data_IF_134669616686
#
_entry.id   IF_134669616686
#
_cell.length_a   1.000
_cell.length_b   1.000
_cell.length_c   1.000
_cell.angle_alpha   90.00
_cell.angle_beta   90.00
_cell.angle_gamma   90.00
#
_symmetry.space_group_name_H-M   'P 1'
#
loop_
_entity.id
_entity.type
_entity.pdbx_description
1 polymer ?
#
# COMPACT_ATOMS: atom_id res chain seq x y z
N UNK A 1 5.22 18.86 7.97
CA UNK A 1 5.47 17.29 8.13
C UNK A 1 3.98 16.02 8.32
N UNK A 2 2.81 16.37 9.46
CA UNK A 2 2.38 15.45 9.24
C UNK A 2 1.44 15.24 7.92
N UNK A 3 0.87 16.22 7.56
CA UNK A 3 -0.23 16.43 6.36
C UNK A 3 0.55 15.86 5.34
N UNK A 4 2.19 16.30 4.54
CA UNK A 4 2.85 15.37 4.13
C UNK A 4 3.10 14.17 4.14
N UNK A 5 3.13 13.72 4.96
CA UNK A 5 3.30 11.97 5.25
C UNK A 5 1.85 11.05 5.30
N UNK A 6 1.07 12.19 5.42
CA UNK A 6 -0.42 11.40 5.27
C UNK A 6 -0.31 11.21 3.56
N UNK A 7 0.05 12.25 2.79
CA UNK A 7 -0.26 11.81 1.38
C UNK A 7 0.28 10.39 0.98
N UNK A 8 -0.37 10.22 -0.26
CA UNK A 8 0.13 9.27 -1.51
C UNK A 8 1.25 9.41 -2.22
N UNK A 9 2.49 7.98 -1.68
CA UNK A 9 3.50 8.90 -3.26
C UNK A 9 3.20 9.13 -4.41
N UNK A 10 3.89 10.00 -4.69
CA UNK A 10 3.79 10.20 -6.46
C UNK A 10 3.58 9.00 -7.12
N UNK A 11 3.31 9.45 -8.21
CA UNK A 11 3.40 8.29 -9.51
C UNK A 11 5.54 8.17 -10.32
N UNK A 12 5.80 9.34 -9.61
CA UNK A 12 7.31 9.22 -10.23
C UNK A 12 8.29 8.33 -9.07
N UNK A 13 7.46 8.53 -8.29
CA UNK A 13 8.16 7.97 -7.01
C UNK A 13 8.31 6.03 -7.14
N UNK A 14 7.24 5.53 -7.75
CA UNK A 14 6.84 4.50 -7.54
C UNK A 14 7.61 3.75 -8.92
N UNK A 15 7.93 2.51 -8.11
CA UNK A 15 8.77 1.18 -9.36
C UNK A 15 8.51 -0.03 -9.21
N UNK A 16 8.10 -0.50 -10.28
CA UNK A 16 7.24 -2.13 -10.21
C UNK A 16 8.24 -3.08 -11.17
N UNK A 17 8.16 -4.27 -10.74
CA UNK A 17 8.96 -5.61 -10.41
C UNK A 17 7.68 -6.87 -10.27
N UNK A 18 8.09 -7.77 -11.55
CA UNK A 18 7.41 -8.84 -11.41
C UNK A 18 7.49 -9.20 -10.09
N UNK A 19 6.38 -10.22 -9.99
CA UNK A 19 6.10 -10.59 -8.89
C UNK A 19 5.21 -12.51 -8.97
N UNK A 20 5.39 -12.98 -7.97
CA UNK A 20 4.61 -14.25 -7.96
C UNK A 20 3.42 -14.73 -8.96
N UNK A 21 3.05 -15.27 -9.94
CA UNK A 21 1.83 -15.32 -10.58
C UNK A 21 1.68 -14.71 -11.89
N UNK A 22 2.70 -13.61 -12.12
CA UNK A 22 3.00 -12.53 -13.18
C UNK A 22 2.43 -11.53 -13.08
N UNK A 23 2.22 -11.41 -11.15
CA UNK A 23 1.26 -10.09 -10.70
C UNK A 23 2.55 -9.06 -10.73
N UNK A 24 2.29 -8.08 -10.81
CA UNK A 24 3.13 -6.53 -10.75
C UNK A 24 3.20 -6.05 -9.44
N UNK A 25 4.28 -6.09 -8.54
CA UNK A 25 4.43 -5.90 -7.46
C UNK A 25 5.23 -4.26 -7.39
N UNK A 26 4.53 -3.39 -6.55
CA UNK A 26 4.53 -2.09 -6.59
C UNK A 26 5.79 -1.80 -5.21
N UNK A 27 6.39 -0.77 -5.41
CA UNK A 27 7.42 -0.55 -4.52
C UNK A 27 8.02 0.92 -4.50
N UNK A 28 8.36 1.38 -3.52
CA UNK A 28 9.66 2.59 -3.42
C UNK A 28 10.79 2.15 -3.34
N UNK A 29 12.00 2.54 -4.19
CA UNK A 29 13.36 2.25 -4.34
C UNK A 29 13.99 2.89 -2.96
N UNK A 30 15.32 2.15 -2.24
CA UNK A 30 15.87 2.99 -1.74
C UNK A 30 15.69 4.48 -1.74
N UNK A 31 16.67 4.74 -2.72
CA UNK A 31 16.38 5.97 -3.20
C UNK A 31 15.85 6.53 -3.15
N UNK A 32 14.39 6.75 -3.55
CA UNK A 32 13.23 7.17 -3.58
C UNK A 32 12.76 7.23 -1.70
N UNK A 33 13.09 6.71 -1.05
CA UNK A 33 12.51 6.70 -0.03
C UNK A 33 13.11 7.73 0.89
N UNK A 34 14.84 7.64 0.44
CA UNK A 34 15.90 8.56 1.14
C UNK A 34 15.45 10.06 0.35
N UNK A 35 15.56 10.63 -0.70
CA UNK A 35 14.99 11.24 -1.24
C UNK A 35 13.70 11.89 -0.73
N UNK A 36 12.72 11.35 -0.54
CA UNK A 36 11.59 11.77 0.40
C UNK A 36 11.88 12.05 2.31
N UNK A 37 12.38 11.28 2.81
CA UNK A 37 12.87 11.88 4.10
C UNK A 37 13.74 13.22 3.50
N UNK A 38 14.60 13.28 2.65
CA UNK A 38 14.94 14.50 3.04
C UNK A 38 14.51 15.58 2.65
N UNK A 39 13.38 15.68 1.52
CA UNK A 39 12.10 16.55 1.05
C UNK A 39 11.20 16.90 2.61
N UNK A 40 11.02 15.76 3.05
CA UNK A 40 9.57 16.02 4.32
C UNK A 40 10.68 16.26 5.96
N UNK A 41 11.89 15.84 6.26
CA UNK A 41 12.65 16.02 7.21
C UNK A 41 13.45 16.97 6.70
N UNK A 42 14.40 17.10 6.22
CA UNK A 42 15.23 17.86 5.85
C UNK A 42 16.38 17.15 5.82
N UNK A 43 17.86 17.47 4.86
CA UNK A 43 18.93 16.64 4.74
C UNK A 43 19.44 16.32 6.33
N UNK A 44 19.56 17.02 7.33
CA UNK A 44 20.08 16.91 8.58
C UNK A 44 18.95 16.31 9.32
N UNK A 45 17.41 16.71 9.11
CA UNK A 45 16.48 16.58 9.99
C UNK A 45 16.03 14.85 10.64
N UNK A 46 16.84 13.95 9.79
CA UNK A 46 16.73 12.50 9.74
C UNK A 46 18.11 11.74 10.10
N UNK A 47 17.82 10.51 10.56
CA UNK A 47 18.97 9.93 10.43
C UNK A 47 19.02 8.12 10.66
N UNK A 48 19.75 7.35 10.42
CA UNK A 48 19.45 6.25 10.28
C UNK A 48 20.54 5.68 11.10
N UNK A 49 20.15 4.67 12.08
CA UNK A 49 21.11 3.86 13.07
C UNK A 49 21.16 2.12 12.71
N UNK A 50 22.45 1.44 12.01
CA UNK A 50 22.36 -0.04 11.80
C UNK A 50 22.47 -0.76 13.37
N UNK A 51 21.30 -1.17 13.42
CA UNK A 51 21.23 -1.28 15.36
C UNK A 51 22.13 -2.92 14.88
N UNK A 52 21.62 -3.91 14.36
CA UNK A 52 22.03 -5.36 13.93
C UNK A 52 22.06 -5.40 12.82
N UNK A 53 22.92 -6.40 12.49
CA UNK A 53 23.13 -7.41 11.34
C UNK A 53 23.51 -8.87 11.37
N UNK A 54 22.17 -9.81 10.59
CA UNK A 54 23.17 -10.92 11.15
C UNK A 54 22.92 -11.90 9.78
N UNK A 55 23.71 -12.85 9.75
CA UNK A 55 24.35 -13.79 8.69
C UNK A 55 23.12 -14.86 9.05
N UNK A 56 22.40 -15.16 8.20
CA UNK A 56 21.41 -16.09 8.41
C UNK A 56 21.87 -17.47 7.81
N UNK A 57 22.10 -17.06 6.52
CA UNK A 57 22.53 -18.28 5.66
C UNK A 57 23.74 -17.69 4.75
N UNK A 58 24.57 -19.06 4.44
CA UNK A 58 25.95 -18.92 3.64
C UNK A 58 26.17 -20.39 3.31
N UNK A 59 25.64 -20.92 2.50
CA UNK A 59 25.75 -21.98 1.73
C UNK A 59 26.30 -22.40 0.00
N UNK A 60 26.80 -23.39 -0.74
CA UNK A 60 27.04 -23.51 -1.57
C UNK A 60 25.93 -24.35 -2.33
N UNK A 61 24.88 -24.20 -3.62
CA UNK A 61 24.31 -24.40 -4.44
C UNK A 61 25.18 -25.23 -5.56
N UNK A 62 24.49 -26.67 -5.89
CA UNK A 62 25.05 -27.68 -7.17
C UNK A 62 26.01 -26.98 -7.88
N UNK A 63 25.52 -25.96 -8.18
CA UNK A 63 26.35 -24.76 -9.32
C UNK A 63 27.34 -24.31 -8.67
N UNK A 64 27.93 -24.54 -7.57
CA UNK A 64 29.18 -24.12 -6.80
C UNK A 64 29.08 -22.72 -6.48
N UNK A 65 28.18 -21.78 -6.79
CA UNK A 65 27.71 -20.42 -6.35
C UNK A 65 27.25 -20.27 -4.61
N UNK A 66 28.00 -19.27 -4.10
CA UNK A 66 27.27 -18.84 -2.62
C UNK A 66 25.76 -18.48 -2.84
N UNK A 67 25.26 -19.11 -2.08
CA UNK A 67 23.67 -18.29 -1.45
C UNK A 67 23.46 -18.15 0.03
N UNK A 68 23.73 -16.82 0.20
CA UNK A 68 23.74 -15.81 1.27
C UNK A 68 22.62 -14.98 1.61
N UNK A 69 22.05 -15.09 2.81
CA UNK A 69 21.07 -13.91 3.74
C UNK A 69 21.42 -13.34 4.70
N UNK A 70 21.35 -12.47 4.75
CA UNK A 70 21.31 -11.50 5.60
C UNK A 70 19.77 -10.70 6.36
N UNK A 71 19.85 -10.66 7.48
CA UNK A 71 18.77 -9.79 8.11
C UNK A 71 19.37 -8.46 8.67
N UNK A 72 18.69 -7.93 9.14
CA UNK A 72 19.58 -6.25 9.66
C UNK A 72 17.86 -5.75 10.75
N UNK A 73 18.92 -5.10 11.76
CA UNK A 73 17.89 -3.85 12.21
C UNK A 73 18.12 -3.00 12.07
N UNK A 74 17.17 -1.62 12.18
CA UNK A 74 17.12 -0.59 11.59
C UNK A 74 16.49 0.32 12.36
N UNK A 75 17.27 1.50 12.93
CA UNK A 75 16.13 3.19 13.70
C UNK A 75 16.52 4.29 12.31
N UNK A 76 15.08 4.56 12.14
CA UNK A 76 15.11 5.77 11.59
C UNK A 76 14.35 6.73 12.80
N UNK A 77 15.14 7.87 13.02
CA UNK A 77 15.15 9.15 14.19
C UNK A 77 14.98 10.04 13.36
N UNK A 78 13.33 10.89 13.36
CA UNK A 78 13.50 12.43 13.01
C UNK A 78 13.82 13.35 13.99
N UNK A 79 14.76 14.01 13.94
CA UNK A 79 15.83 14.13 15.20
C UNK A 79 15.33 15.51 15.88
N UNK A 80 14.42 16.44 15.05
CA UNK A 80 13.56 17.72 15.44
C UNK A 80 12.44 16.79 17.02
N UNK A 81 12.09 15.92 16.72
CA UNK A 81 10.97 15.37 17.60
C UNK A 81 11.56 14.33 18.76
N UNK A 82 12.18 13.89 18.25
CA UNK A 82 13.25 12.88 18.57
C UNK A 82 12.11 11.06 18.52
N UNK A 83 11.15 11.02 18.01
CA UNK A 83 10.53 10.49 17.08
C UNK A 83 11.62 9.36 16.10
N UNK A 84 10.79 7.99 16.37
CA UNK A 84 11.73 7.08 15.47
C UNK A 84 11.05 5.62 15.84
N UNK A 85 11.38 4.88 14.56
CA UNK A 85 10.89 4.00 13.72
C UNK A 85 11.62 2.78 13.77
N UNK A 86 11.66 1.78 14.15
CA UNK A 86 12.56 0.39 14.25
C UNK A 86 11.93 -0.40 13.43
N UNK A 87 12.44 -1.12 12.41
CA UNK A 87 11.96 -2.57 11.53
C UNK A 87 13.40 -3.51 11.38
N UNK A 88 12.76 -4.60 11.37
CA UNK A 88 13.89 -5.34 10.34
C UNK A 88 14.01 -5.07 8.85
N UNK A 89 15.03 -5.99 8.23
CA UNK A 89 14.68 -6.37 6.82
C UNK A 89 15.64 -7.17 6.68
N UNK A 90 15.12 -7.96 5.27
CA UNK A 90 15.94 -8.99 4.93
C UNK A 90 16.88 -8.53 3.34
N UNK A 91 18.24 -9.24 3.38
CA UNK A 91 18.39 -9.05 1.64
C UNK A 91 18.93 -10.79 1.20
N UNK A 92 18.93 -11.07 0.45
CA UNK A 92 19.94 -12.13 0.26
C UNK A 92 20.27 -12.14 -1.75
N UNK A 93 21.60 -13.05 -1.95
CA UNK A 93 22.38 -12.88 -2.57
C UNK A 93 22.79 -14.16 -3.29
N UNK A 94 22.50 -14.30 -4.59
CA UNK A 94 23.71 -16.01 -5.04
C UNK A 94 24.64 -15.90 -6.05
N UNK A 95 25.90 -15.82 -5.90
CA UNK A 95 26.98 -15.67 -6.91
C UNK A 95 28.48 -16.50 -6.61
N UNK A 96 29.12 -16.84 -7.97
CA UNK A 96 30.16 -17.33 -7.73
C UNK A 96 31.13 -16.74 -6.69
N UNK A 97 31.25 -15.62 -6.74
CA UNK A 97 32.39 -14.74 -5.67
C UNK A 97 31.52 -14.91 -4.23
N UNK A 98 31.73 -15.13 -3.27
CA UNK A 98 31.56 -15.11 -1.73
C UNK A 98 31.40 -13.60 -1.53
N UNK A 99 32.54 -12.98 -1.59
CA UNK A 99 32.78 -11.39 -1.10
C UNK A 99 31.41 -10.51 -1.94
N UNK A 100 31.05 -10.98 -3.45
CA UNK A 100 30.04 -10.17 -4.24
C UNK A 100 28.58 -10.55 -3.30
N UNK A 101 28.44 -11.82 -3.43
CA UNK A 101 27.05 -12.59 -2.56
C UNK A 101 27.01 -11.81 -1.51
N UNK A 102 27.59 -11.68 -0.85
CA UNK A 102 27.92 -10.90 0.81
C UNK A 102 27.39 -9.68 1.15
N UNK A 103 28.71 -8.54 0.04
CA UNK A 103 28.09 -7.08 -0.26
C UNK A 103 26.77 -7.12 -0.68
N UNK A 104 25.84 -8.03 -1.67
CA UNK A 104 24.63 -7.59 -2.12
C UNK A 104 23.73 -8.10 -1.20
N UNK A 105 23.88 -9.38 -0.31
CA UNK A 105 22.83 -9.22 0.80
C UNK A 105 22.83 -8.60 1.97
N UNK A 106 23.97 -8.49 2.30
CA UNK A 106 24.09 -7.33 3.09
C UNK A 106 23.39 -5.97 3.25
N UNK A 107 23.46 -5.55 2.11
CA UNK A 107 23.10 -3.85 1.57
C UNK A 107 21.64 -3.51 1.53
N UNK A 108 21.25 -5.18 0.96
CA UNK A 108 19.87 -5.66 0.21
C UNK A 108 19.10 -5.84 2.19
N UNK A 109 19.86 -6.06 3.05
CA UNK A 109 18.97 -6.00 3.96
C UNK A 109 18.77 -5.06 4.76
N UNK A 110 19.60 -3.70 4.90
CA UNK A 110 19.87 -2.67 5.59
C UNK A 110 18.98 -1.79 4.70
N UNK A 111 18.88 -1.80 3.26
CA UNK A 111 18.08 -1.12 2.58
C UNK A 111 16.56 -1.46 2.82
N UNK A 112 16.41 -2.67 2.86
CA UNK A 112 14.92 -3.11 3.18
C UNK A 112 14.49 -2.84 4.21
N UNK A 113 15.26 -2.79 5.69
CA UNK A 113 14.99 -2.36 6.79
C UNK A 113 14.73 -1.06 7.33
N UNK A 114 15.50 -0.14 6.00
CA UNK A 114 15.33 0.79 5.96
C UNK A 114 13.73 1.34 5.65
N UNK A 115 13.55 1.31 4.47
CA UNK A 115 12.37 1.33 3.41
C UNK A 115 11.09 0.85 4.71
N UNK A 116 11.41 -0.05 5.20
CA UNK A 116 10.55 -1.09 6.44
C UNK A 116 10.24 0.13 7.62
N UNK A 117 11.58 0.22 8.40
CA UNK A 117 10.79 1.89 9.12
C UNK A 117 10.37 2.67 8.95
N UNK A 118 10.84 3.14 7.62
CA UNK A 118 10.59 4.29 7.61
C UNK A 118 8.34 4.65 6.94
N UNK A 119 8.45 3.64 6.14
CA UNK A 119 6.92 3.81 5.92
C UNK A 119 6.14 3.77 7.67
N UNK A 120 6.52 3.45 8.54
CA UNK A 120 5.78 3.98 9.87
C UNK A 120 5.37 5.41 10.01
N UNK A 121 6.53 6.42 9.67
CA UNK A 121 6.56 7.45 9.62
C UNK A 121 5.00 7.98 8.64
N UNK A 122 4.06 7.06 7.82
CA UNK A 122 3.46 7.58 7.14
C UNK A 122 2.90 6.88 5.65
N UNK A 123 2.25 7.28 4.97
CA UNK A 123 1.55 6.78 3.48
C UNK A 123 2.58 7.16 2.51
N UNK A 124 3.09 8.36 2.78
CA UNK A 124 4.11 9.04 1.60
C UNK A 124 5.25 8.26 1.79
N UNK A 125 5.95 7.61 2.70
CA UNK A 125 6.88 6.76 3.13
C UNK A 125 6.65 5.49 2.67
N UNK A 126 5.58 5.13 1.80
CA UNK A 126 5.21 3.28 1.35
C UNK A 126 4.34 2.87 2.63
N UNK A 127 3.88 3.48 3.34
CA UNK A 127 2.87 2.59 4.42
C UNK A 127 1.42 2.49 3.32
N UNK A 128 0.81 3.07 2.43
CA UNK A 128 -0.60 2.65 1.48
C UNK A 128 0.02 2.01 0.71
N UNK A 129 1.40 1.22 0.51
CA UNK A 129 1.52 0.37 -0.62
C UNK A 129 1.19 -1.10 -0.18
N UNK A 130 1.05 -1.12 0.82
CA UNK A 130 0.32 -2.16 1.66
C UNK A 130 -1.15 -2.72 1.54
N UNK A 131 -1.93 -1.45 1.18
CA UNK A 131 -3.18 -1.39 0.79
C UNK A 131 -3.46 -2.39 -0.39
N UNK A 132 -4.85 -3.01 -0.06
CA UNK A 132 -5.23 -3.98 -1.29
C UNK A 132 -5.84 -3.25 -1.93
N UNK A 133 -6.14 -2.21 -1.96
CA UNK A 133 -6.93 -1.14 -2.72
C UNK A 133 -5.58 -0.27 -4.19
N UNK A 134 -4.57 -0.49 -3.27
CA UNK A 134 -3.19 0.42 -4.24
C UNK A 134 -3.29 0.59 -5.83
N UNK A 135 -3.13 0.82 -6.17
CA UNK A 135 -3.00 0.91 -7.84
C UNK A 135 -1.89 2.15 -8.37
N UNK A 136 -0.97 1.52 -8.82
CA UNK A 136 0.29 3.12 -9.74
C UNK A 136 -0.56 3.67 -10.17
N UNK A 137 -1.56 3.31 -11.16
CA UNK A 137 -2.68 3.95 -11.97
C UNK A 137 -3.10 5.32 -11.29
N UNK A 138 -3.47 5.03 -9.83
CA UNK A 138 -4.42 5.89 -9.07
C UNK A 138 -3.43 7.02 -8.35
N UNK A 139 -2.34 6.58 -8.33
CA UNK A 139 -1.26 7.30 -7.25
C UNK A 139 -1.31 8.91 -7.84
N UNK A 140 -1.29 9.66 -7.27
CA UNK A 140 -0.73 11.49 -7.49
C UNK A 140 0.35 11.31 -8.15
N UNK A 141 -0.11 12.46 -9.47
CA UNK A 141 1.09 12.86 -10.17
C UNK A 141 1.80 13.96 -10.11
N UNK A 142 1.32 14.96 -8.58
CA UNK A 142 2.30 15.98 -8.26
C UNK A 142 1.79 15.94 -6.43
N UNK A 143 2.53 17.11 -5.96
CA UNK A 143 1.86 17.00 -4.66
C UNK A 143 0.59 18.24 -4.26
N UNK A 144 0.22 18.84 -5.28
CA UNK A 144 -1.12 19.22 -5.37
C UNK A 144 -2.32 18.14 -5.22
N UNK A 145 -2.36 17.52 -6.20
CA UNK A 145 -3.11 16.56 -6.43
C UNK A 145 -3.24 15.56 -5.07
N UNK A 146 -1.78 15.04 -4.76
CA UNK A 146 -1.83 14.07 -3.52
C UNK A 146 -2.10 14.96 -1.86
N UNK A 147 -2.21 16.18 -1.88
CA UNK A 147 -2.68 16.64 -1.02
C UNK A 147 -4.05 17.32 -1.11
N UNK A 148 -5.01 17.23 -2.29
CA UNK A 148 -6.45 17.30 -2.11
C UNK A 148 -7.06 16.06 -2.41
N UNK A 149 -6.47 14.61 -2.88
CA UNK A 149 -6.50 13.62 -2.41
C UNK A 149 -6.70 13.07 -0.92
N UNK A 150 -5.67 13.70 -0.44
CA UNK A 150 -5.71 13.30 1.26
C UNK A 150 -6.84 13.80 2.01
N UNK A 151 -6.90 15.55 1.31
CA UNK A 151 -8.06 16.15 2.10
C UNK A 151 -9.37 16.06 1.88
N UNK A 152 -9.52 14.70 0.96
CA UNK A 152 -10.93 14.49 0.28
C UNK A 152 -11.48 13.27 1.28
N UNK A 153 -10.11 12.41 1.36
CA UNK A 153 -10.32 10.88 1.82
C UNK A 153 -10.61 10.96 3.64
N UNK A 154 -9.90 12.27 4.33
CA UNK A 154 -10.05 12.87 5.49
C UNK A 154 -11.62 13.03 5.74
N UNK A 155 -11.46 14.14 4.79
CA UNK A 155 -13.11 14.50 4.88
C UNK A 155 -14.30 13.50 4.49
N UNK A 156 -13.99 12.59 3.87
CA UNK A 156 -15.08 11.55 3.59
C UNK A 156 -14.87 10.65 4.94
N UNK A 157 -14.26 10.11 5.41
CA UNK A 157 -13.41 9.21 6.86
C UNK A 157 -14.24 9.73 8.02
N UNK A 158 -14.12 10.93 8.14
CA UNK A 158 -14.25 12.29 8.83
C UNK A 158 -16.17 12.41 9.04
N UNK A 159 -17.03 12.71 8.35
CA UNK A 159 -17.44 13.44 8.13
C UNK A 159 -18.94 12.23 7.34
N UNK A 160 -18.40 11.53 6.63
CA UNK A 160 -19.52 10.41 5.59
C UNK A 160 -19.60 11.07 4.37
N UNK A 161 -19.52 11.65 3.54
CA UNK A 161 -19.79 12.58 2.59
C UNK A 161 -20.84 11.51 1.56
N UNK A 162 -21.71 11.11 1.81
CA UNK A 162 -22.55 10.55 0.73
C UNK A 162 -22.44 11.02 -0.77
N UNK A 163 -21.81 9.95 -1.51
CA UNK A 163 -22.00 10.49 -3.11
C UNK A 163 -23.38 10.31 -3.70
N UNK A 164 -24.29 9.12 -2.80
CA UNK A 164 -24.97 8.83 -3.03
C UNK A 164 -26.75 9.44 -2.79
N UNK A 165 -26.30 11.33 -2.24
CA UNK A 165 -27.89 11.57 -2.72
C UNK A 165 -28.11 11.98 -4.16
N UNK A 166 -28.62 10.48 -4.44
CA UNK A 166 -29.37 11.13 -6.11
C UNK A 166 -30.49 12.23 -6.09
N UNK A 167 -30.21 12.91 -6.83
CA UNK A 167 -31.17 14.13 -6.89
C UNK A 167 -32.61 13.92 -7.10
N UNK A 168 -33.51 14.34 -6.89
CA UNK A 168 -35.11 13.77 -7.49
C UNK A 168 -34.81 13.98 -8.52
N UNK A 169 -34.86 13.13 -9.67
CA UNK A 169 -34.97 13.52 -10.97
C UNK A 169 -36.93 13.65 -11.01
N UNK A 170 -37.15 15.34 -11.38
CA UNK A 170 -38.35 15.43 -11.88
C UNK A 170 -38.46 14.84 -13.26
N UNK A 171 -39.16 13.69 -13.20
CA UNK A 171 -40.06 13.35 -13.86
C UNK A 171 -41.69 14.57 -14.14
N UNK A 172 -41.24 15.59 -15.06
CA UNK A 172 -42.17 15.94 -15.49
C UNK A 172 -43.24 15.43 -16.61
N UNK A 173 -43.79 14.72 -15.82
CA UNK A 173 -45.39 13.89 -16.51
C UNK A 173 -46.14 15.05 -17.32
N UNK A 174 -45.87 15.02 -18.36
CA UNK A 174 -46.92 15.66 -19.43
C UNK A 174 -48.41 14.50 -19.75
N UNK A 175 -49.57 14.88 -19.04
CA UNK A 175 -50.34 14.23 -19.04
C UNK A 175 -51.28 13.67 -20.23
N UNK A 176 -52.32 12.98 -20.61
CA UNK A 176 -53.66 12.31 -21.55
C UNK A 176 -53.99 11.03 -20.82
N UNK A 177 -55.22 11.47 -20.29
CA UNK A 177 -56.61 11.14 -20.13
C UNK A 177 -56.75 9.52 -20.92
N UNK A 178 -57.35 8.53 -20.50
CA UNK A 178 -58.66 8.25 -20.46
C UNK A 178 -59.06 7.04 -18.90
N UNK A 179 -60.11 7.42 -18.54
CA UNK A 179 -61.11 6.27 -17.97
C UNK A 179 -62.06 4.97 -18.38
N UNK A 180 -61.92 4.12 -17.86
CA UNK A 180 -63.10 4.17 -16.54
C UNK A 180 -62.83 2.42 -16.15
N UNK A 181 -63.30 1.93 -14.81
CA UNK A 181 -63.38 0.39 -14.54
C UNK A 181 -64.28 -0.49 -14.42
N UNK A 182 -64.52 -1.23 -13.76
CA UNK A 182 -63.79 -2.16 -12.84
C UNK A 182 -63.42 -3.75 -12.16
N UNK A 183 -63.30 -4.21 -11.28
CA UNK A 183 -62.94 -5.40 -10.58
C UNK A 183 -63.04 -6.72 -11.49
N UNK A 184 -62.21 -7.90 -10.76
CA UNK A 184 -62.89 -9.09 -9.99
C UNK A 184 -61.24 -9.77 -9.86
N UNK A 185 -61.43 -10.76 -8.58
CA UNK A 185 -60.41 -11.61 -8.19
C UNK A 185 -60.04 -12.74 -9.06
N UNK A 186 -58.95 -13.50 -8.24
CA UNK A 186 -58.69 -14.60 -8.25
C UNK A 186 -57.40 -15.00 -7.38
N UNK A 187 -57.72 -16.19 -7.04
CA UNK A 187 -56.39 -17.07 -5.81
C UNK A 187 -55.98 -18.01 -5.96
N UNK A 188 -55.01 -18.12 -5.62
CA UNK A 188 -53.95 -19.56 -5.88
C UNK A 188 -52.85 -19.15 -5.27
N UNK A 189 -52.26 -19.48 -4.36
CA UNK A 189 -51.65 -21.19 -3.31
C UNK A 189 -50.43 -21.79 -4.05
N UNK A 190 -49.30 -21.59 -4.14
CA UNK A 190 -48.65 -23.53 -3.51
C UNK A 190 -47.38 -22.48 -2.66
N UNK A 191 -46.92 -23.66 -1.95
CA UNK A 191 -46.20 -23.93 -1.15
C UNK A 191 -44.93 -24.98 -2.45
N UNK A 192 -43.60 -24.46 -1.76
CA UNK A 192 -42.76 -25.47 -1.90
C UNK A 192 -41.66 -24.90 -0.83
N UNK A 193 -41.70 -25.62 0.35
CA UNK A 193 -40.39 -25.64 1.64
C UNK A 193 -39.57 -26.60 0.95
N UNK A 194 -37.89 -26.64 0.64
CA UNK A 194 -37.30 -27.98 0.55
C UNK A 194 -35.97 -27.51 1.40
N UNK A 195 -35.91 -28.28 2.62
CA UNK A 195 -34.98 -28.85 3.20
C UNK A 195 -33.59 -29.75 2.87
N UNK A 196 -32.41 -30.02 4.04
CA UNK A 196 -31.57 -31.12 3.53
C UNK A 196 -30.57 -30.21 3.10
N UNK A 197 -29.82 -30.12 4.11
CA UNK A 197 -29.10 -31.13 4.86
C UNK A 197 -27.73 -31.64 4.13
N UNK A 198 -26.30 -31.01 5.00
CA UNK A 198 -24.85 -32.65 5.02
C UNK A 198 -24.79 -33.58 4.13
N UNK A 199 -23.75 -33.28 3.68
CA UNK A 199 -22.42 -34.34 4.49
C UNK A 199 -21.16 -34.42 3.36
N UNK A 200 -20.14 -34.17 4.02
CA UNK A 200 -18.90 -34.74 4.01
C UNK A 200 -17.94 -33.33 3.08
#
# INVERSE_FOLDING_TARGET
IAKLLATKPLRAELSTRPGPGGKKLTYLSGDSVTRTLNDIFGFDGWCLEVKETRKECCERDDKKRYCVSYTALVRVTHRASGAFKEDCGSGDSTDRSLATAVNHALKASVTDAMKRAARHFGDKLGNSLYESSFSIKKAPVDLKNALTMHDIERAKSKFGFEKDRKKPVNTSNTSSTSNLGPSSKNVNANASVNSYANVN
#
